data_IF_979025059687
#
_entry.id   IF_979025059687
#
_cell.length_a   1.000
_cell.length_b   1.000
_cell.length_c   1.000
_cell.angle_alpha   90.00
_cell.angle_beta   90.00
_cell.angle_gamma   90.00
#
_symmetry.space_group_name_H-M   'P 1'
#
loop_
_entity.id
_entity.type
_entity.pdbx_description
1 polymer ?
#
# COMPACT_ATOMS: atom_id res chain seq x y z
N UNK A 1 2.29 -17.67 15.62
CA UNK A 1 2.61 -17.21 14.56
C UNK A 1 3.72 -16.36 14.23
N UNK A 2 5.17 -17.04 13.43
CA UNK A 2 6.02 -16.17 13.50
C UNK A 2 5.94 -14.77 12.64
N UNK A 3 6.59 -14.02 13.05
CA UNK A 3 5.92 -12.06 12.53
C UNK A 3 6.98 -12.18 11.08
N UNK A 4 6.63 -12.16 9.99
CA UNK A 4 7.06 -12.44 8.62
C UNK A 4 7.30 -11.17 8.27
N UNK A 5 7.22 -9.94 8.68
CA UNK A 5 7.52 -8.42 9.23
C UNK A 5 8.81 -8.55 9.08
N UNK A 6 10.10 -9.10 8.32
CA UNK A 6 11.38 -7.96 8.25
C UNK A 6 11.28 -8.32 6.64
N UNK A 7 11.46 -6.98 6.66
CA UNK A 7 12.40 -6.47 4.89
C UNK A 7 13.54 -7.53 5.03
N UNK A 8 13.96 -8.51 4.11
CA UNK A 8 15.29 -9.28 4.22
C UNK A 8 16.82 -8.00 3.63
N UNK A 9 16.49 -6.86 3.51
CA UNK A 9 17.85 -5.96 3.94
C UNK A 9 16.73 -4.55 3.40
N UNK A 10 17.96 -3.47 3.52
CA UNK A 10 17.52 -1.96 2.56
C UNK A 10 17.91 -2.71 1.14
N UNK A 11 17.22 -1.88 0.24
CA UNK A 11 17.32 -1.54 -1.03
C UNK A 11 18.70 -1.04 -1.38
N UNK A 12 19.82 -2.05 -1.92
CA UNK A 12 20.67 -0.97 -2.61
C UNK A 12 20.90 -0.16 -2.65
N UNK A 13 21.77 0.84 -2.76
CA UNK A 13 21.53 2.50 -2.90
C UNK A 13 20.92 2.52 -4.27
N UNK A 14 19.67 3.26 -4.23
CA UNK A 14 18.73 3.58 -5.33
C UNK A 14 19.15 4.48 -5.83
N UNK A 15 20.74 4.29 -6.98
CA UNK A 15 20.95 5.65 -7.74
C UNK A 15 20.32 5.36 -8.90
N UNK A 16 19.18 6.32 -9.04
CA UNK A 16 17.69 6.29 -10.33
C UNK A 16 17.05 5.54 -10.60
N UNK A 17 18.40 4.24 -10.95
CA UNK A 17 17.57 3.36 -11.16
C UNK A 17 17.11 1.81 -10.91
N UNK A 18 15.82 1.22 -10.73
CA UNK A 18 15.38 0.57 -10.32
C UNK A 18 16.15 -0.68 -9.55
N UNK A 19 15.63 -1.61 -8.50
CA UNK A 19 16.42 -2.50 -8.43
C UNK A 19 15.68 -3.98 -8.90
N UNK A 20 16.42 -4.74 -9.84
CA UNK A 20 15.99 -5.85 -10.00
C UNK A 20 16.52 -7.36 -8.93
N UNK A 21 15.48 -7.60 -9.00
CA UNK A 21 15.74 -9.13 -8.34
C UNK A 21 15.13 -10.28 -8.14
N UNK A 22 15.42 -11.59 -7.64
CA UNK A 22 14.48 -12.85 -8.11
C UNK A 22 13.71 -13.59 -6.41
N UNK A 23 12.89 -13.56 -6.71
CA UNK A 23 11.61 -13.52 -6.02
C UNK A 23 10.95 -15.05 -5.80
N UNK A 24 11.45 -16.38 -5.31
CA UNK A 24 10.81 -17.52 -5.66
C UNK A 24 9.54 -17.43 -5.76
N UNK A 25 9.05 -17.29 -4.54
CA UNK A 25 7.62 -17.13 -3.89
C UNK A 25 6.70 -16.31 -5.00
N UNK A 26 7.10 -15.90 -5.85
CA UNK A 26 6.25 -15.33 -6.99
C UNK A 26 5.94 -16.00 -8.22
N UNK A 27 4.80 -15.90 -9.07
CA UNK A 27 4.80 -16.72 -10.11
C UNK A 27 6.14 -16.13 -11.18
N UNK A 28 5.98 -14.36 -11.18
CA UNK A 28 6.92 -14.32 -12.21
C UNK A 28 8.12 -13.70 -11.36
N UNK A 29 8.93 -14.48 -10.84
CA UNK A 29 10.16 -14.25 -10.41
C UNK A 29 11.14 -13.25 -10.17
N UNK A 30 11.63 -12.56 -11.33
CA UNK A 30 11.63 -11.11 -11.61
C UNK A 30 11.46 -10.03 -11.27
N UNK A 31 11.71 -9.52 -10.53
CA UNK A 31 10.67 -8.08 -9.75
C UNK A 31 11.80 -7.01 -9.91
N UNK A 32 11.19 -6.00 -10.75
CA UNK A 32 11.38 -4.93 -10.83
C UNK A 32 11.16 -3.86 -9.51
N UNK A 33 11.98 -3.25 -8.58
CA UNK A 33 11.56 -2.60 -7.95
C UNK A 33 11.34 -1.15 -8.39
N UNK A 34 10.25 -0.25 -7.95
CA UNK A 34 10.53 0.90 -8.63
C UNK A 34 11.30 1.42 -7.90
N UNK A 35 12.08 3.03 -8.60
CA UNK A 35 12.83 3.62 -8.21
C UNK A 35 12.18 4.29 -6.85
N UNK A 36 13.13 5.50 -5.58
CA UNK A 36 12.86 5.74 -4.71
C UNK A 36 11.42 7.06 -4.77
N UNK A 37 11.04 7.36 -6.14
CA UNK A 37 10.00 8.36 -6.24
C UNK A 37 9.18 7.35 -7.42
N UNK A 38 9.17 6.12 -7.55
CA UNK A 38 7.74 5.12 -7.99
C UNK A 38 7.61 4.42 -6.89
N UNK A 39 5.88 4.22 -7.39
CA UNK A 39 5.21 2.85 -6.62
C UNK A 39 4.78 1.72 -7.14
N UNK A 40 5.39 1.41 -8.69
CA UNK A 40 4.90 0.33 -9.23
C UNK A 40 5.91 -0.84 -9.52
N UNK A 41 5.53 -1.88 -9.10
CA UNK A 41 6.22 -3.39 -9.02
C UNK A 41 6.08 -3.36 -10.45
N UNK A 42 7.16 -3.72 -11.76
CA UNK A 42 7.18 -5.03 -12.65
C UNK A 42 7.80 -6.50 -12.13
N UNK A 43 6.88 -6.92 -13.12
CA UNK A 43 7.85 -8.82 -13.05
C UNK A 43 7.66 -8.93 -14.44
N UNK A 44 8.42 -10.05 -13.92
CA UNK A 44 8.80 -11.00 -15.62
C UNK A 44 9.06 -12.45 -15.10
N UNK A 45 8.84 -13.25 -16.14
CA UNK A 45 8.95 -15.06 -15.85
C UNK A 45 10.23 -15.07 -16.21
N UNK A 46 10.60 -14.79 -17.27
CA UNK A 46 12.09 -15.04 -17.44
C UNK A 46 12.46 -13.83 -18.17
N UNK A 47 14.07 -13.89 -17.95
CA UNK A 47 15.08 -12.86 -18.37
C UNK A 47 14.94 -12.11 -19.64
N UNK A 48 14.54 -12.64 -20.69
CA UNK A 48 14.35 -12.20 -22.20
C UNK A 48 12.56 -12.21 -22.22
N UNK A 49 12.21 -12.31 -21.19
CA UNK A 49 10.38 -11.93 -21.11
C UNK A 49 10.37 -10.68 -20.99
N UNK A 50 8.73 -10.16 -21.91
CA UNK A 50 7.88 -8.93 -21.32
C UNK A 50 8.19 -8.30 -19.67
N UNK A 51 8.16 -6.93 -19.37
CA UNK A 51 7.67 -6.69 -18.12
C UNK A 51 6.03 -6.80 -18.04
N UNK A 52 5.61 -7.54 -16.94
CA UNK A 52 4.46 -7.17 -16.62
C UNK A 52 4.19 -6.77 -15.66
N UNK A 53 2.68 -6.23 -15.40
CA UNK A 53 2.18 -5.51 -14.31
C UNK A 53 1.01 -6.18 -13.49
N UNK A 54 1.14 -6.41 -12.18
CA UNK A 54 0.17 -7.04 -11.74
C UNK A 54 -1.32 -6.45 -12.12
N UNK A 55 -2.45 -6.67 -12.27
CA UNK A 55 -3.78 -6.02 -12.68
C UNK A 55 -4.34 -4.90 -11.83
N UNK A 56 -4.26 -5.58 -10.75
CA UNK A 56 -4.38 -4.67 -9.44
C UNK A 56 -3.73 -3.18 -9.26
N UNK A 57 -2.87 -3.19 -9.33
CA UNK A 57 -1.71 -1.67 -10.12
C UNK A 57 -2.23 -0.97 -10.69
N UNK A 58 -2.88 -1.59 -12.02
CA UNK A 58 -3.21 -0.79 -13.37
C UNK A 58 -3.97 0.56 -12.96
N UNK A 59 -4.86 0.90 -11.88
CA UNK A 59 -5.64 1.92 -11.97
C UNK A 59 -4.50 2.94 -11.82
N UNK A 60 -4.06 2.58 -10.99
CA UNK A 60 -3.07 3.72 -10.20
C UNK A 60 -1.94 4.28 -10.97
N UNK A 61 -1.30 3.30 -11.95
CA UNK A 61 -0.30 3.18 -12.71
C UNK A 61 -0.79 3.96 -13.59
N UNK A 62 -2.27 3.91 -14.84
CA UNK A 62 -2.86 4.88 -15.59
C UNK A 62 -3.03 6.32 -14.78
N UNK A 63 -3.12 6.39 -13.68
CA UNK A 63 -3.21 7.70 -12.91
C UNK A 63 -1.94 8.79 -12.85
N UNK A 64 -0.97 7.48 -12.22
CA UNK A 64 0.26 8.00 -12.14
C UNK A 64 0.65 8.66 -13.51
N UNK A 65 0.74 7.59 -14.65
CA UNK A 65 1.15 7.91 -15.49
C UNK A 65 0.69 8.87 -16.53
N UNK A 66 -0.32 9.24 -16.56
CA UNK A 66 -1.47 10.59 -17.05
C UNK A 66 -1.05 11.88 -16.07
N UNK A 67 -0.88 11.91 -15.15
CA UNK A 67 -0.70 13.30 -14.59
C UNK A 67 0.30 13.60 -13.68
N UNK A 68 1.66 12.88 -13.52
CA UNK A 68 2.76 12.89 -12.75
C UNK A 68 3.59 12.87 -13.26
N UNK A 69 3.79 11.43 -14.52
CA UNK A 69 5.13 11.28 -15.52
C UNK A 69 5.48 12.38 -16.22
N UNK A 70 4.87 12.20 -16.96
CA UNK A 70 4.19 12.55 -18.27
C UNK A 70 4.33 14.32 -17.63
N UNK A 71 4.18 14.57 -16.45
CA UNK A 71 3.95 16.01 -16.78
C UNK A 71 5.35 16.71 -16.32
N UNK A 72 6.30 15.94 -16.64
CA UNK A 72 7.90 16.25 -16.24
C UNK A 72 8.25 16.79 -17.66
N UNK A 73 7.60 16.33 -18.63
CA UNK A 73 7.44 17.07 -20.12
C UNK A 73 6.86 18.24 -20.39
N UNK A 74 7.67 18.91 -19.70
CA UNK A 74 6.75 20.45 -19.78
C UNK A 74 7.00 21.57 -20.80
N UNK A 75 7.41 21.14 -21.66
CA UNK A 75 7.69 21.92 -22.77
C UNK A 75 6.90 21.52 -23.99
N UNK A 76 5.86 20.45 -23.53
CA UNK A 76 4.70 19.67 -24.70
C UNK A 76 3.43 19.77 -24.20
N UNK A 77 2.37 20.32 -25.19
CA UNK A 77 1.42 20.38 -24.89
C UNK A 77 0.65 19.33 -24.03
N UNK A 78 -0.40 19.87 -23.30
CA UNK A 78 -1.08 19.21 -22.48
C UNK A 78 -1.71 17.66 -23.00
N UNK A 79 -2.57 18.26 -24.37
CA UNK A 79 -2.93 16.87 -25.07
C UNK A 79 -1.90 16.35 -25.81
N UNK A 80 -0.86 16.49 -26.72
CA UNK A 80 0.30 15.41 -26.77
C UNK A 80 0.91 14.82 -25.53
N UNK A 81 1.08 15.15 -24.18
CA UNK A 81 1.46 14.41 -23.26
C UNK A 81 0.17 13.60 -22.59
N UNK A 82 -1.13 13.51 -23.00
CA UNK A 82 -1.96 12.56 -22.78
C UNK A 82 -2.29 11.83 -23.81
N UNK A 83 -1.85 11.67 -24.82
CA UNK A 83 -1.91 11.05 -25.90
C UNK A 83 -0.70 10.18 -25.65
N UNK A 84 0.27 10.64 -25.68
CA UNK A 84 1.75 9.50 -25.28
C UNK A 84 1.60 8.90 -24.13
N UNK A 85 0.99 9.18 -23.26
CA UNK A 85 0.74 8.47 -21.94
C UNK A 85 -0.51 7.25 -22.17
N UNK A 86 -1.65 7.45 -23.20
CA UNK A 86 -2.45 6.87 -23.35
C UNK A 86 -1.70 5.57 -24.64
N UNK A 87 -0.79 6.20 -25.31
CA UNK A 87 -0.36 5.52 -26.19
C UNK A 87 0.74 4.31 -25.77
N UNK A 88 1.68 4.95 -24.12
CA UNK A 88 2.56 4.09 -23.98
C UNK A 88 1.56 2.93 -22.86
N UNK A 89 0.46 3.58 -21.75
CA UNK A 89 -0.21 2.84 -21.55
C UNK A 89 -0.69 1.44 -22.02
N UNK A 90 -1.25 1.10 -23.19
CA UNK A 90 -1.37 0.24 -24.03
C UNK A 90 -0.50 -0.02 -24.40
N UNK A 91 0.80 -0.24 -24.16
CA UNK A 91 1.60 -1.27 -24.54
C UNK A 91 2.22 -1.97 -23.19
N UNK A 92 1.35 -1.60 -22.07
CA UNK A 92 1.47 -1.79 -20.98
C UNK A 92 1.18 -3.30 -20.81
N UNK A 93 2.04 -4.68 -20.40
CA UNK A 93 1.16 -6.00 -20.13
C UNK A 93 0.74 -6.09 -18.46
N UNK A 94 -0.91 -6.71 -18.33
CA UNK A 94 -1.17 -6.51 -17.00
C UNK A 94 -1.75 -8.14 -17.13
N UNK A 95 -1.35 -8.60 -15.94
CA UNK A 95 -1.54 -10.04 -15.59
C UNK A 95 -2.28 -9.93 -13.89
N UNK A 96 -3.27 -11.04 -13.97
CA UNK A 96 -3.74 -11.20 -12.76
C UNK A 96 -2.61 -12.22 -11.27
N UNK A 97 -2.67 -11.73 -10.37
CA UNK A 97 -2.01 -12.41 -9.31
C UNK A 97 -0.54 -12.43 -9.31
N UNK A 98 0.23 -11.46 -9.87
CA UNK A 98 1.62 -11.02 -9.67
C UNK A 98 2.27 -10.85 -8.34
N UNK A 99 1.94 -9.81 -7.75
CA UNK A 99 2.57 -9.06 -6.90
C UNK A 99 2.71 -9.38 -5.81
N UNK A 100 3.53 -8.73 -4.73
CA UNK A 100 3.34 -9.64 -3.31
C UNK A 100 2.16 -9.41 -2.45
N UNK A 101 1.28 -8.77 -2.89
CA UNK A 101 0.35 -8.21 -2.35
C UNK A 101 -1.05 -9.59 -3.09
N UNK A 102 -1.20 -10.01 -3.75
CA UNK A 102 -1.96 -10.45 -3.98
C UNK A 102 -1.66 -12.28 -3.71
N UNK A 103 -0.27 -12.50 -3.37
CA UNK A 103 0.35 -13.54 -3.44
C UNK A 103 0.49 -13.45 -1.68
N UNK A 104 0.44 -12.52 -0.95
CA UNK A 104 1.19 -12.37 0.28
C UNK A 104 1.98 -12.63 0.97
N UNK A 105 3.09 -12.73 -0.30
CA UNK A 105 4.10 -12.85 0.04
C UNK A 105 5.16 -11.59 0.25
N UNK A 106 5.71 -11.41 1.23
CA UNK A 106 6.90 -10.10 1.65
C UNK A 106 8.01 -9.92 0.82
N UNK A 107 7.83 -8.72 0.07
CA UNK A 107 8.32 -8.02 -0.53
C UNK A 107 10.17 -8.19 -0.34
N UNK A 108 10.97 -8.75 -0.87
CA UNK A 108 12.57 -8.68 -0.33
C UNK A 108 13.07 -7.66 -0.27
N UNK A 109 13.11 -6.67 -0.21
CA UNK A 109 12.85 -4.78 0.22
C UNK A 109 11.56 -4.10 0.69
N UNK A 110 11.76 -3.68 1.57
CA UNK A 110 11.15 -2.55 1.79
C UNK A 110 11.76 -1.05 1.29
N UNK A 111 9.93 -0.33 1.52
CA UNK A 111 9.87 1.41 0.79
C UNK A 111 11.03 1.85 1.99
N UNK A 112 11.11 1.44 2.73
CA UNK A 112 12.37 2.40 3.33
C UNK A 112 12.06 2.63 4.59
N UNK A 113 12.85 3.26 5.78
CA UNK A 113 12.82 3.82 6.85
C UNK A 113 11.94 5.10 6.67
N UNK A 114 10.93 5.39 7.26
CA UNK A 114 9.56 6.34 7.71
C UNK A 114 9.51 7.10 8.49
N UNK A 115 10.13 8.34 9.21
CA UNK A 115 9.89 9.39 10.12
C UNK A 115 7.93 8.60 10.54
N UNK A 116 7.62 8.70 11.59
CA UNK A 116 6.46 8.90 12.13
C UNK A 116 5.56 7.97 11.48
N UNK A 117 6.03 6.91 10.53
CA UNK A 117 5.12 5.67 9.89
C UNK A 117 5.05 4.24 10.56
N UNK A 118 4.71 3.56 10.28
CA UNK A 118 4.13 2.15 11.05
C UNK A 118 5.36 1.32 10.38
N UNK A 119 5.83 0.13 10.76
CA UNK A 119 7.04 -0.80 10.40
C UNK A 119 6.36 -1.02 9.10
N UNK A 120 4.67 -1.58 8.73
CA UNK A 120 4.26 -2.49 7.76
C UNK A 120 4.37 -0.90 6.70
N UNK A 121 4.33 0.10 7.06
CA UNK A 121 4.81 1.24 5.58
C UNK A 121 5.82 1.61 5.32
N UNK A 122 6.94 1.23 6.26
CA UNK A 122 8.13 1.24 5.82
C UNK A 122 8.35 -0.48 5.44
N UNK A 123 7.77 -1.55 5.01
CA UNK A 123 7.75 -2.71 4.06
C UNK A 123 7.00 -2.52 2.79
N UNK A 124 5.38 -1.94 2.88
CA UNK A 124 4.23 -1.99 1.65
C UNK A 124 4.25 -0.50 1.29
N UNK A 125 4.81 0.79 1.48
CA UNK A 125 4.98 1.67 0.95
C UNK A 125 4.66 2.06 -0.62
N UNK A 126 5.20 1.13 -1.23
CA UNK A 126 4.99 1.57 -2.13
C UNK A 126 3.64 1.11 -3.02
N UNK A 127 3.19 -0.06 -2.22
CA UNK A 127 1.41 -0.65 -2.65
C UNK A 127 0.74 0.49 -2.00
N UNK A 128 1.14 0.65 -1.06
CA UNK A 128 0.44 2.10 -0.08
C UNK A 128 -0.12 3.70 -0.86
N UNK A 129 1.29 3.88 -1.77
CA UNK A 129 1.38 4.95 -2.86
C UNK A 129 0.37 4.58 -4.26
N UNK A 130 1.08 3.56 -4.27
CA UNK A 130 0.55 3.44 -5.64
C UNK A 130 -1.29 2.88 -5.58
N UNK A 131 -1.98 2.07 -4.70
CA UNK A 131 -3.28 2.23 -4.13
C UNK A 131 -3.49 3.76 -4.05
N UNK A 132 -2.75 4.21 -3.70
CA UNK A 132 -3.38 5.84 -3.57
C UNK A 132 -3.65 6.66 -4.35
N UNK A 133 -2.63 6.43 -5.56
CA UNK A 133 -2.99 6.67 -6.90
C UNK A 133 -4.41 6.02 -7.40
N UNK A 134 -4.63 5.26 -7.28
CA UNK A 134 -5.58 3.96 -7.88
C UNK A 134 -7.06 4.82 -7.62
N UNK A 135 -7.11 5.55 -6.41
CA UNK A 135 -7.70 6.25 -5.75
C UNK A 135 -7.72 7.36 -6.42
N UNK A 136 -7.45 8.01 -7.31
CA UNK A 136 -7.03 9.12 -7.93
C UNK A 136 -6.86 10.32 -6.60
N UNK A 137 -5.74 10.19 -6.12
CA UNK A 137 -5.11 10.90 -5.33
C UNK A 137 -3.57 10.60 -5.00
N UNK A 138 -2.60 11.40 -5.64
CA UNK A 138 -1.26 11.93 -6.00
C UNK A 138 -0.18 11.68 -5.17
N UNK A 139 0.69 12.35 -5.94
CA UNK A 139 1.79 12.70 -4.47
C UNK A 139 1.53 13.91 -4.15
N UNK A 140 2.16 13.68 -2.81
CA UNK A 140 1.61 15.37 -2.07
C UNK A 140 0.43 15.41 -1.74
N UNK A 141 -0.46 14.20 -1.69
CA UNK A 141 -2.27 14.89 -1.76
C UNK A 141 -2.67 15.28 -2.71
N UNK A 142 -2.45 15.72 -4.02
CA UNK A 142 -3.24 16.20 -5.26
C UNK A 142 -3.91 15.21 -5.54
N UNK A 143 -5.38 15.96 -5.88
CA UNK A 143 -6.56 15.57 -6.14
C UNK A 143 -6.55 15.00 -7.80
N UNK A 144 -6.65 14.43 -8.39
CA UNK A 144 -6.85 13.73 -9.89
C UNK A 144 -7.96 13.21 -10.47
N UNK A 145 -8.62 12.53 -9.41
CA UNK A 145 -9.81 11.87 -9.93
C UNK A 145 -10.59 11.86 -8.66
N UNK A 146 -11.38 12.67 -8.17
CA UNK A 146 -11.76 12.75 -6.74
C UNK A 146 -13.16 11.60 -6.68
N UNK A 147 -13.99 11.16 -7.80
CA UNK A 147 -14.98 10.31 -8.39
C UNK A 147 -14.57 8.84 -7.77
N UNK A 148 -13.16 8.78 -7.78
CA UNK A 148 -12.26 7.42 -7.33
C UNK A 148 -12.40 7.04 -6.08
N UNK A 149 -12.39 8.24 -5.17
CA UNK A 149 -11.64 8.19 -3.57
C UNK A 149 -12.85 7.26 -2.81
N UNK A 150 -12.75 6.71 -2.04
CA UNK A 150 -13.83 5.94 -1.88
C UNK A 150 -14.75 6.06 -0.34
N UNK A 151 -15.93 6.07 -0.80
CA UNK A 151 -16.91 6.68 -0.12
C UNK A 151 -16.95 6.89 1.77
N UNK A 152 -16.29 5.87 2.12
CA UNK A 152 -16.49 6.16 3.59
C UNK A 152 -15.28 6.58 4.46
N UNK A 153 -14.24 6.71 3.49
CA UNK A 153 -13.11 7.68 3.95
C UNK A 153 -13.57 9.40 3.85
N UNK A 154 -14.33 9.50 3.06
CA UNK A 154 -14.41 10.99 2.37
C UNK A 154 -15.12 12.14 3.68
N UNK A 155 -15.79 11.25 4.29
CA UNK A 155 -16.12 12.06 5.89
C UNK A 155 -15.29 12.84 6.19
N UNK A 156 -14.27 12.18 6.63
CA UNK A 156 -12.90 12.32 7.53
C UNK A 156 -12.27 13.04 6.59
N UNK A 157 -11.93 13.37 5.62
CA UNK A 157 -11.08 14.29 4.98
C UNK A 157 -11.93 15.71 4.88
N UNK A 158 -10.75 15.99 6.53
CA UNK A 158 -11.25 17.82 5.83
C UNK A 158 -10.33 19.11 5.58
N UNK A 159 -11.01 18.14 3.97
CA UNK A 159 -10.14 19.39 3.05
C UNK A 159 -10.61 20.84 3.26
N UNK A 160 -9.89 21.53 4.22
CA UNK A 160 -9.94 22.91 4.69
C UNK A 160 -10.43 23.94 2.97
N UNK A 161 -9.97 23.45 2.21
CA UNK A 161 -10.63 24.46 0.44
C UNK A 161 -10.79 23.37 -0.52
N UNK A 162 -11.58 23.91 -0.95
CA UNK A 162 -12.63 22.63 -1.94
C UNK A 162 -11.51 23.39 -3.16
N UNK A 163 -11.00 24.61 -3.25
CA UNK A 163 -10.49 25.20 -4.38
C UNK A 163 -9.20 24.66 -4.79
N UNK A 164 -8.41 23.96 -4.02
CA UNK A 164 -6.75 24.15 -4.13
C UNK A 164 -6.48 22.03 -4.91
N UNK A 165 -7.49 21.62 -4.90
CA UNK A 165 -7.15 20.24 -5.51
C UNK A 165 -6.44 19.63 -4.66
N UNK A 166 -6.34 19.56 -3.78
CA UNK A 166 -5.17 19.07 -2.62
C UNK A 166 -5.53 18.44 -1.47
N UNK A 167 -5.51 17.69 -0.69
CA UNK A 167 -5.48 17.08 0.64
C UNK A 167 -4.86 18.37 1.89
N UNK A 168 -5.09 18.72 2.75
CA UNK A 168 -4.24 19.40 3.45
C UNK A 168 -3.10 18.25 4.33
N UNK A 169 -2.28 18.18 5.51
CA UNK A 169 -1.57 17.43 5.72
C UNK A 169 -2.25 16.41 6.71
N UNK A 170 -3.04 16.49 7.32
CA UNK A 170 -4.28 15.90 8.55
C UNK A 170 -4.66 15.02 6.88
N UNK A 171 -5.90 14.96 6.41
CA UNK A 171 -6.44 14.64 5.46
C UNK A 171 -5.85 13.56 4.80
N UNK A 172 -3.85 14.01 4.34
CA UNK A 172 -3.47 13.45 3.73
C UNK A 172 -3.02 11.75 4.43
N UNK A 173 -2.54 12.34 5.79
CA UNK A 173 -2.14 11.27 6.39
C UNK A 173 -3.29 10.24 6.90
N UNK A 174 -4.68 10.61 7.24
CA UNK A 174 -5.29 9.50 7.39
C UNK A 174 -5.75 9.05 6.46
N UNK A 175 -5.62 9.87 4.87
CA UNK A 175 -5.94 8.77 3.36
C UNK A 175 -4.92 8.01 2.77
N UNK A 176 -3.78 7.93 3.54
CA UNK A 176 -2.33 7.45 3.43
C UNK A 176 -2.48 5.87 4.09
N UNK A 177 -3.63 6.25 5.90
CA UNK A 177 -3.54 4.96 6.62
C UNK A 177 -4.59 4.06 6.69
N UNK A 178 -5.94 4.61 5.71
CA UNK A 178 -6.82 4.34 5.11
C UNK A 178 -6.02 2.98 3.96
N UNK A 179 -5.08 3.39 3.16
CA UNK A 179 -5.12 2.79 1.80
C UNK A 179 -3.87 1.71 2.64
N UNK A 180 -3.07 1.93 3.80
CA UNK A 180 -2.60 1.10 4.37
C UNK A 180 -3.49 -0.40 4.93
N UNK A 181 -4.19 0.58 5.93
CA UNK A 181 -5.60 -0.53 6.06
C UNK A 181 -5.65 -1.77 5.06
N UNK A 182 -5.96 -1.40 4.06
CA UNK A 182 -6.70 -1.93 3.01
C UNK A 182 -5.68 -3.17 2.46
N UNK A 183 -4.57 -2.30 1.91
CA UNK A 183 -3.18 -3.26 1.87
C UNK A 183 -3.22 -4.31 3.31
N UNK A 184 -3.16 -3.89 3.87
CA UNK A 184 -2.87 -4.67 5.46
C UNK A 184 -4.22 -5.63 5.32
N UNK A 185 -5.40 -5.56 5.14
CA UNK A 185 -6.17 -6.71 5.02
C UNK A 185 -6.31 -7.65 3.72
N UNK A 186 -5.57 -6.82 2.69
CA UNK A 186 -5.63 -8.19 1.46
C UNK A 186 -4.30 -8.94 2.00
N UNK A 187 -3.15 -8.42 2.88
CA UNK A 187 -2.12 -8.73 3.00
C UNK A 187 -2.40 -10.19 4.36
N UNK A 188 -3.70 -9.97 4.58
CA UNK A 188 -4.56 -11.07 5.78
C UNK A 188 -3.55 -10.77 7.54
N UNK A 189 -3.41 -9.24 7.71
CA UNK A 189 -2.66 -8.11 8.62
C UNK A 189 -4.71 -7.55 9.06
N UNK A 190 -4.57 -7.33 10.32
CA UNK A 190 -5.48 -6.41 11.07
C UNK A 190 -4.72 -4.84 10.82
N UNK A 191 -6.06 -4.35 10.51
CA UNK A 191 -6.01 -2.79 10.22
C UNK A 191 -5.59 -2.06 11.68
N UNK A 192 -5.36 -1.07 11.63
CA UNK A 192 -4.89 -0.32 12.76
C UNK A 192 -5.53 -0.15 13.84
N UNK A 193 -5.14 -0.15 14.82
CA UNK A 193 -6.42 0.20 15.95
C UNK A 193 -7.20 -0.84 16.11
N UNK A 194 -7.52 -1.99 14.79
CA UNK A 194 -8.67 -2.86 15.30
C UNK A 194 -7.89 -3.84 16.50
N UNK A 195 -6.64 -4.35 16.30
CA UNK A 195 -5.53 -5.80 17.03
C UNK A 195 -6.51 -5.35 18.76
N UNK A 196 -7.15 -6.41 18.63
CA UNK A 196 -7.10 -6.41 20.61
C UNK A 196 -5.63 -6.68 20.68
N UNK A 197 -4.96 -5.82 21.10
CA UNK A 197 -3.19 -5.92 20.87
C UNK A 197 -2.74 -6.11 22.45
N UNK A 198 -3.60 -6.67 23.08
CA UNK A 198 -2.77 -7.93 24.34
C UNK A 198 -3.84 -8.73 24.60
N UNK A 199 -4.05 -10.07 25.03
CA UNK A 199 -4.86 -10.55 26.16
C UNK A 199 -4.65 -9.78 27.50
N UNK A 200 -3.52 -9.13 27.76
CA UNK A 200 -3.75 -8.17 28.90
C UNK A 200 -4.78 -6.92 29.10
N UNK A 201 -4.55 -6.61 27.11
CA UNK A 201 -5.47 -5.08 27.06
C UNK A 201 -7.44 -5.65 27.68
N UNK A 202 -7.58 -6.97 26.92
CA UNK A 202 -9.21 -7.79 26.93
C UNK A 202 -8.85 -7.71 28.43
N UNK A 203 -8.16 -8.15 29.43
CA UNK A 203 -8.71 -8.67 31.01
C UNK A 203 -8.80 -7.42 31.53
N UNK A 204 -7.78 -6.42 31.15
CA UNK A 204 -8.00 -4.87 31.67
C UNK A 204 -9.50 -4.57 31.37
N UNK A 205 -10.22 -4.76 30.00
CA UNK A 205 -11.54 -4.24 29.90
C UNK A 205 -12.37 -5.10 30.85
N UNK A 206 -12.24 -6.73 30.76
CA UNK A 206 -13.32 -7.46 31.21
C UNK A 206 -12.84 -6.68 32.86
N UNK A 207 -11.53 -6.55 33.32
CA UNK A 207 -11.91 -6.28 34.81
C UNK A 207 -12.40 -4.85 35.43
N UNK A 208 -12.40 -4.57 34.41
CA UNK A 208 -12.98 -2.83 34.62
C UNK A 208 -15.00 -3.14 33.99
N UNK A 209 -15.35 -3.73 33.42
CA UNK A 209 -16.73 -3.85 33.03
C UNK A 209 -16.89 -4.85 34.18
N UNK A 210 -16.64 -6.15 34.90
CA UNK A 210 -17.20 -6.94 35.66
C UNK A 210 -16.49 -7.13 36.86
N UNK A 211 -15.95 -6.18 37.93
CA UNK A 211 -15.14 -5.80 39.11
C UNK A 211 -15.09 -7.12 39.93
N UNK A 212 -16.36 -7.54 39.95
CA UNK A 212 -16.66 -9.24 40.82
C UNK A 212 -15.92 -9.98 40.36
N UNK A 213 -15.44 -10.35 39.02
CA UNK A 213 -15.06 -11.41 38.46
C UNK A 213 -13.76 -11.24 38.54
N UNK A 214 -12.82 -11.66 39.78
CA UNK A 214 -11.42 -11.67 40.41
C UNK A 214 -11.39 -13.08 39.93
N UNK A 215 -10.08 -13.56 39.04
CA UNK A 215 -9.02 -14.09 38.35
C UNK A 215 -9.99 -15.75 38.36
N UNK A 216 -10.22 -15.78 37.01
CA UNK A 216 -10.02 -17.41 36.66
C UNK A 216 -8.55 -17.52 36.35
N UNK A 217 -7.75 -18.51 37.03
CA UNK A 217 -6.82 -19.39 36.92
C UNK A 217 -6.73 -19.63 35.74
N UNK A 218 -5.49 -19.87 35.25
CA UNK A 218 -5.00 -20.14 34.25
C UNK A 218 -5.60 -20.80 32.85
N UNK A 219 -6.42 -22.34 34.01
CA UNK A 219 -7.43 -23.16 33.36
C UNK A 219 -8.07 -22.70 32.66
N UNK A 220 -9.10 -21.89 33.55
CA UNK A 220 -10.41 -20.93 32.78
C UNK A 220 -10.18 -19.93 32.09
N UNK A 221 -9.36 -19.98 31.63
CA UNK A 221 -8.85 -18.85 30.04
C UNK A 221 -9.25 -19.55 28.62
N UNK A 222 -9.01 -21.01 28.81
CA UNK A 222 -8.85 -21.88 27.81
C UNK A 222 -10.29 -22.21 27.52
N UNK A 223 -11.10 -22.27 28.38
CA UNK A 223 -13.04 -22.56 28.42
C UNK A 223 -13.32 -21.36 27.37
N UNK A 224 -13.26 -20.66 28.13
CA UNK A 224 -13.69 -19.00 27.22
C UNK A 224 -13.45 -19.40 25.75
N UNK A 225 -12.42 -19.41 25.23
CA UNK A 225 -11.68 -19.65 24.23
C UNK A 225 -12.17 -20.54 23.28
N UNK A 226 -13.30 -21.48 23.97
CA UNK A 226 -13.68 -22.41 23.23
C UNK A 226 -15.27 -22.42 22.69
N UNK A 227 -15.51 -21.13 23.07
CA UNK A 227 -16.60 -20.30 22.64
C UNK A 227 -17.08 -19.19 21.93
N UNK A 228 -15.54 -19.08 21.46
CA UNK A 228 -15.34 -17.95 20.23
C UNK A 228 -15.09 -18.25 19.06
#
# INVERSE_FOLDING_TARGET
MRSKIVPKGAVPTLESDGCITYEEELPYPIVHYPSRFGSFFGFQETENGPVCYCSCQRKGLEIYLSNEEFSQFGDISKSLRFNMGEAFINTLQFKDNLCHVCNKVCPNYGYGKTLNRTKFHSIYGHYINGLACGYGIGSRGRIYAPELIPSDIVPYLITHSFDDKRLDEESLIDFLRYCEDVIRIRMGYFAIGKKWTTEVKLLEIIRKLYPNYTNPCHSCLSSIFQFL
#
